data_IF_515406337662
#
_entry.id   IF_515406337662
#
_cell.length_a   1.000
_cell.length_b   1.000
_cell.length_c   1.000
_cell.angle_alpha   90.00
_cell.angle_beta   90.00
_cell.angle_gamma   90.00
#
_symmetry.space_group_name_H-M   'P 1'
#
loop_
_entity.id
_entity.type
_entity.pdbx_description
1 polymer ?
#
# COMPACT_ATOMS: atom_id res chain seq x y z
N UNK A 1 -9.69 1.18 -9.16
CA UNK A 1 -10.36 0.37 -7.39
C UNK A 1 -10.64 1.21 -6.65
N UNK A 2 -11.86 1.62 -6.44
CA UNK A 2 -12.13 2.91 -5.33
C UNK A 2 -12.38 2.14 -4.06
N UNK A 3 -11.85 2.78 -3.19
CA UNK A 3 -12.05 2.57 -1.44
C UNK A 3 -12.35 4.13 -1.09
N UNK A 4 -13.56 4.22 -0.01
CA UNK A 4 -14.38 4.90 0.60
C UNK A 4 -14.21 4.66 1.97
N UNK A 5 -12.93 5.85 2.79
CA UNK A 5 -11.98 5.76 3.90
C UNK A 5 -13.06 5.93 4.96
N UNK A 6 -13.24 5.26 6.07
CA UNK A 6 -13.96 5.24 6.94
C UNK A 6 -14.37 6.50 7.74
N UNK A 7 -13.59 7.29 7.87
CA UNK A 7 -13.47 8.99 8.08
C UNK A 7 -12.81 9.32 7.27
N UNK A 8 -13.00 10.88 7.64
CA UNK A 8 -11.81 11.85 6.31
C UNK A 8 -10.22 11.57 7.15
N UNK A 9 -9.39 11.83 6.32
CA UNK A 9 -7.68 11.52 6.75
C UNK A 9 -7.20 12.94 5.60
N UNK A 10 -6.49 13.55 6.67
CA UNK A 10 -5.43 14.69 6.60
C UNK A 10 -3.85 14.33 5.87
N UNK A 11 -3.32 14.32 5.00
CA UNK A 11 -2.07 14.26 4.99
C UNK A 11 -1.76 15.75 4.23
N UNK A 12 -0.52 15.70 4.48
CA UNK A 12 0.28 16.95 3.92
C UNK A 12 -0.53 18.32 3.61
N UNK A 13 -1.80 18.24 4.37
CA UNK A 13 -2.86 19.45 4.80
C UNK A 13 -3.94 19.24 3.40
N UNK A 14 -3.79 18.13 2.60
CA UNK A 14 -5.16 17.46 1.93
C UNK A 14 -5.65 16.58 2.43
N UNK A 15 -7.41 16.98 2.41
CA UNK A 15 -7.92 16.08 3.06
C UNK A 15 -8.40 14.92 2.36
N UNK A 16 -8.53 13.57 2.61
CA UNK A 16 -8.98 12.22 1.65
C UNK A 16 -10.01 11.96 2.43
N UNK A 17 -11.23 11.26 1.40
CA UNK A 17 -12.48 10.75 2.30
C UNK A 17 -12.43 9.64 1.35
N UNK A 18 -11.91 9.16 -0.17
CA UNK A 18 -11.40 8.04 -0.80
C UNK A 18 -10.25 8.07 -1.94
N UNK A 19 -9.65 6.75 -1.75
CA UNK A 19 -8.57 6.45 -2.66
C UNK A 19 -8.90 5.85 -4.20
N UNK A 20 -8.25 6.63 -4.93
CA UNK A 20 -8.31 5.48 -6.51
C UNK A 20 -7.02 4.49 -6.66
N UNK A 21 -7.07 3.36 -6.90
CA UNK A 21 -5.66 2.31 -7.03
C UNK A 21 -5.96 1.68 -7.78
N UNK A 22 -5.33 2.09 -8.73
CA UNK A 22 -4.72 0.91 -10.03
C UNK A 22 -3.85 0.35 -9.96
N UNK A 23 -3.73 -0.71 -9.26
CA UNK A 23 -2.85 -1.80 -9.21
C UNK A 23 -2.32 -2.25 -10.85
N UNK A 24 -3.54 -2.26 -11.63
CA UNK A 24 -2.61 -2.80 -12.56
C UNK A 24 -1.98 -1.84 -13.65
N UNK A 25 -1.77 -0.81 -13.29
CA UNK A 25 -0.94 -0.01 -13.90
C UNK A 25 0.80 0.45 -13.15
N UNK A 26 0.85 -0.56 -12.25
CA UNK A 26 2.02 -0.88 -11.73
C UNK A 26 3.00 -1.50 -12.90
N UNK A 27 4.04 -1.09 -12.82
CA UNK A 27 5.23 -2.02 -13.56
C UNK A 27 5.92 -2.63 -12.53
N UNK A 28 6.76 -4.25 -13.34
CA UNK A 28 7.47 -4.62 -12.53
C UNK A 28 8.71 -3.60 -12.04
N UNK A 29 9.15 -2.61 -12.20
CA UNK A 29 9.82 -1.95 -11.73
C UNK A 29 9.45 -1.28 -10.37
N UNK A 30 8.33 -0.66 -10.28
CA UNK A 30 7.40 -0.07 -9.10
C UNK A 30 7.08 -1.64 -7.85
N UNK A 31 7.07 -2.44 -8.41
CA UNK A 31 7.20 -3.67 -7.61
C UNK A 31 8.50 -3.69 -7.07
N UNK A 32 9.37 -4.03 -7.91
CA UNK A 32 10.82 -3.71 -7.49
C UNK A 32 11.38 -2.94 -6.82
N UNK A 33 10.97 -1.71 -6.56
CA UNK A 33 10.99 -0.70 -5.68
C UNK A 33 10.50 -0.93 -4.64
N UNK A 34 8.97 -0.87 -4.23
CA UNK A 34 8.07 -1.39 -3.13
C UNK A 34 9.07 -2.77 -2.26
N UNK A 35 9.29 -3.32 -2.95
CA UNK A 35 10.28 -4.80 -2.33
C UNK A 35 11.59 -3.91 -1.92
N UNK A 36 12.14 -3.29 -2.14
CA UNK A 36 13.64 -2.21 -2.03
C UNK A 36 13.15 -1.66 -0.41
N UNK A 37 12.68 -0.73 -0.99
CA UNK A 37 11.69 -0.17 0.11
C UNK A 37 11.49 -0.80 1.35
N UNK A 38 10.38 -1.91 1.36
CA UNK A 38 10.28 -2.28 2.38
C UNK A 38 11.31 -2.94 3.13
N UNK A 39 12.24 -3.66 2.41
CA UNK A 39 13.09 -4.57 3.03
C UNK A 39 14.02 -3.33 3.37
N UNK A 40 14.25 -2.26 3.20
CA UNK A 40 15.19 -0.81 3.74
C UNK A 40 14.67 -0.57 5.05
N UNK A 41 13.26 -0.79 5.10
CA UNK A 41 12.43 -0.20 6.76
C UNK A 41 12.84 -1.19 7.70
N UNK A 42 13.30 -2.11 7.33
CA UNK A 42 13.55 -3.11 8.57
C UNK A 42 12.65 -3.94 8.54
N UNK A 43 11.25 -4.02 8.14
CA UNK A 43 10.47 -4.87 8.03
C UNK A 43 10.51 -6.55 7.82
N UNK A 44 11.64 -6.67 6.84
CA UNK A 44 12.21 -8.26 6.68
C UNK A 44 13.06 -8.95 7.36
N UNK A 45 12.78 -9.36 7.53
CA UNK A 45 14.22 -10.44 9.15
C UNK A 45 14.71 -11.54 8.10
N UNK A 46 14.61 -11.79 7.19
CA UNK A 46 15.65 -12.88 6.11
C UNK A 46 14.38 -13.63 5.51
N UNK A 47 15.07 -14.61 4.32
CA UNK A 47 14.19 -15.20 3.77
C UNK A 47 13.40 -14.58 2.24
N UNK A 48 12.07 -15.15 2.20
CA UNK A 48 11.72 -14.67 1.11
C UNK A 48 10.60 -13.45 1.51
N UNK A 49 10.17 -12.76 0.61
CA UNK A 49 8.61 -11.65 0.69
C UNK A 49 7.54 -12.64 -0.03
N UNK A 50 6.52 -12.63 0.91
CA UNK A 50 5.30 -13.43 0.87
C UNK A 50 4.37 -12.17 0.07
N UNK A 51 3.84 -12.75 -1.20
CA UNK A 51 3.09 -11.63 -1.61
C UNK A 51 1.78 -11.60 -1.03
N UNK A 52 1.39 -11.97 0.34
CA UNK A 52 0.58 -12.25 1.39
C UNK A 52 0.82 -11.41 2.24
N UNK A 53 2.08 -11.01 2.47
CA UNK A 53 2.56 -9.90 3.21
C UNK A 53 1.74 -8.70 3.61
N UNK A 54 0.98 -8.35 4.57
CA UNK A 54 0.51 -7.06 4.69
C UNK A 54 1.01 -6.11 4.74
N UNK A 55 2.59 -6.12 5.24
CA UNK A 55 3.20 -4.23 5.26
C UNK A 55 3.90 -4.27 3.93
N UNK A 56 3.98 -5.67 3.09
CA UNK A 56 4.58 -5.13 1.65
C UNK A 56 3.62 -4.73 0.81
N UNK A 57 2.16 -5.13 0.68
CA UNK A 57 1.08 -5.16 0.18
C UNK A 57 0.76 -3.85 0.56
N UNK A 58 0.92 -3.27 1.12
CA UNK A 58 0.16 -1.85 1.09
C UNK A 58 1.77 -0.78 1.12
N UNK A 59 2.69 -1.30 1.10
CA UNK A 59 4.03 -0.60 0.05
C UNK A 59 3.82 -0.52 -1.16
N UNK A 60 3.06 -1.38 -1.64
CA UNK A 60 2.44 -1.60 -3.59
C UNK A 60 1.66 -1.01 -3.73
N UNK A 61 0.37 -0.82 -2.73
CA UNK A 61 -0.53 0.33 -2.57
C UNK A 61 0.16 1.81 -2.44
N UNK A 62 1.27 1.79 -2.11
CA UNK A 62 1.52 3.50 -1.90
C UNK A 62 2.11 3.89 -3.37
N UNK A 63 3.00 2.62 -4.00
CA UNK A 63 3.89 2.62 -5.16
C UNK A 63 2.13 3.54 -6.14
N UNK A 64 1.10 2.47 -6.24
CA UNK A 64 0.10 2.75 -7.33
C UNK A 64 -0.71 4.13 -6.52
N UNK A 65 -0.64 4.38 -6.12
CA UNK A 65 -1.11 6.08 -5.65
C UNK A 65 -0.14 7.02 -5.87
N UNK A 66 1.19 6.96 -6.10
CA UNK A 66 2.12 7.93 -5.48
C UNK A 66 2.36 8.49 -4.46
N UNK A 67 1.91 8.09 -3.52
CA UNK A 67 2.48 8.39 -2.25
C UNK A 67 3.24 8.04 -1.48
N UNK A 68 4.23 8.67 -0.40
CA UNK A 68 4.85 7.78 0.12
C UNK A 68 4.48 6.89 1.11
N UNK A 69 5.38 6.03 1.57
CA UNK A 69 4.66 4.39 2.82
C UNK A 69 4.10 5.70 3.80
N UNK A 70 4.35 6.82 4.40
CA UNK A 70 3.84 7.43 5.63
C UNK A 70 2.38 7.73 5.00
N UNK A 71 2.22 7.74 3.71
CA UNK A 71 0.65 8.14 3.72
C UNK A 71 -0.48 7.12 4.10
N UNK A 72 0.23 5.88 4.08
CA UNK A 72 -0.64 4.78 4.05
C UNK A 72 -0.32 4.41 5.50
N UNK A 73 0.63 4.52 6.69
CA UNK A 73 0.80 4.59 7.90
C UNK A 73 0.14 5.05 9.01
N UNK A 74 -0.26 6.41 8.32
CA UNK A 74 -1.44 7.38 9.02
C UNK A 74 -3.23 7.12 9.05
N UNK A 75 -3.11 5.99 7.72
CA UNK A 75 -4.35 5.56 7.90
C UNK A 75 -5.34 5.18 9.13
N UNK A 76 -6.79 5.30 9.36
CA UNK A 76 -7.16 4.81 10.25
C UNK A 76 -7.04 2.86 9.99
N UNK A 77 -6.81 2.38 11.03
CA UNK A 77 -6.55 0.50 11.00
C UNK A 77 -7.61 0.06 9.90
N UNK A 78 -8.36 0.36 10.07
CA UNK A 78 -9.71 -0.15 9.00
C UNK A 78 -9.21 -0.17 7.79
N UNK A 79 -9.03 0.93 7.29
CA UNK A 79 -8.46 1.29 6.20
C UNK A 79 -7.30 1.09 5.38
N UNK A 80 -6.10 1.26 6.16
CA UNK A 80 -5.38 -0.23 6.45
C UNK A 80 -5.15 -1.23 5.91
N UNK A 81 -6.19 -2.13 6.77
CA UNK A 81 -6.42 -3.40 6.22
C UNK A 81 -6.93 -3.80 5.08
N UNK A 82 -8.09 -3.12 4.81
CA UNK A 82 -8.58 -2.93 3.65
C UNK A 82 -7.76 -2.69 2.20
N UNK A 83 -6.83 -1.62 2.10
CA UNK A 83 -5.95 -1.77 1.25
C UNK A 83 -4.96 -2.67 1.05
N UNK A 84 -4.42 -3.08 2.66
CA UNK A 84 -3.68 -4.24 2.35
C UNK A 84 -4.47 -5.66 1.56
N UNK A 85 -5.62 -5.97 2.23
CA UNK A 85 -6.11 -7.25 1.47
C UNK A 85 -7.00 -6.80 -0.30
N UNK A 86 -6.88 -5.74 -0.46
CA UNK A 86 -6.83 -5.26 -1.76
C UNK A 86 -6.06 -5.80 -2.56
N UNK A 87 -4.85 -5.28 -1.96
CA UNK A 87 -3.44 -5.37 -2.72
C UNK A 87 -3.29 -7.18 -2.67
N UNK A 88 -3.04 -7.58 -1.64
CA UNK A 88 -2.90 -9.16 -1.58
C UNK A 88 -3.78 -9.79 -2.72
N UNK A 89 -4.84 -9.17 -2.58
CA UNK A 89 -5.92 -9.85 -3.81
C UNK A 89 -5.38 -9.96 -5.43
N UNK A 90 -4.85 -8.97 -5.59
CA UNK A 90 -4.42 -8.48 -6.97
C UNK A 90 -2.88 -9.22 -7.30
N UNK A 91 -2.22 -9.74 -6.04
CA UNK A 91 -0.91 -10.14 -6.25
C UNK A 91 -1.16 -11.70 -6.37
N UNK A 92 -2.33 -11.99 -6.01
CA UNK A 92 -2.85 -13.62 -5.65
C UNK A 92 -3.42 -14.57 -7.06
N UNK A 93 -3.86 -13.31 -7.91
CA UNK A 93 -4.52 -13.67 -8.99
C UNK A 93 -4.07 -13.78 -10.06
#
# INVERSE_FOLDING_TARGET
MKIVLTKPYNFEGKEYTELEIDFESLTGLQVSQAKREFIRSGNFAGGNIMQADMDFCVYLAAKAIDQPIEFMEGLPAKDYLTVSTLAAGFLLV
#
